data_IF_291034241167
#
_entry.id   IF_291034241167
#
_cell.length_a   1.000
_cell.length_b   1.000
_cell.length_c   1.000
_cell.angle_alpha   90.00
_cell.angle_beta   90.00
_cell.angle_gamma   90.00
#
_symmetry.space_group_name_H-M   'P 1'
#
loop_
_entity.id
_entity.type
_entity.pdbx_description
1 polymer ?
#
# COMPACT_ATOMS: atom_id res chain seq x y z
N UNK A 1 35.12 -14.79 13.88
CA UNK A 1 34.48 -15.02 13.21
C UNK A 1 33.34 -14.40 12.86
N UNK A 2 33.47 -14.05 11.41
CA UNK A 2 32.50 -13.25 10.59
C UNK A 2 30.81 -13.82 10.90
N UNK A 3 29.92 -12.89 11.30
CA UNK A 3 28.64 -12.90 11.67
C UNK A 3 27.66 -13.75 10.52
N UNK A 4 27.28 -14.74 10.16
CA UNK A 4 26.67 -15.02 8.97
C UNK A 4 25.22 -14.69 9.01
N UNK A 5 24.36 -13.50 8.18
CA UNK A 5 23.04 -13.43 8.48
C UNK A 5 22.17 -13.96 7.60
N UNK A 6 21.21 -14.51 7.72
CA UNK A 6 20.09 -14.72 6.95
C UNK A 6 19.06 -14.03 6.73
N UNK A 7 18.54 -13.39 5.61
CA UNK A 7 18.36 -12.55 5.55
C UNK A 7 16.75 -12.60 3.77
N UNK A 8 15.53 -13.63 4.54
CA UNK A 8 14.40 -13.38 3.71
C UNK A 8 14.33 -12.41 3.04
N UNK A 9 13.95 -12.01 1.65
CA UNK A 9 13.83 -10.90 0.72
C UNK A 9 12.37 -11.54 0.34
N UNK A 10 11.24 -10.72 -0.16
CA UNK A 10 9.99 -10.91 -0.96
C UNK A 10 10.53 -10.18 -2.21
N UNK A 11 10.71 -10.89 -3.38
CA UNK A 11 10.93 -10.36 -4.63
C UNK A 11 11.21 -11.61 -5.61
N UNK A 12 11.93 -11.01 -6.85
CA UNK A 12 12.60 -11.55 -7.53
C UNK A 12 14.42 -11.68 -7.90
N UNK A 13 14.58 -12.86 -8.01
CA UNK A 13 16.07 -13.19 -8.28
C UNK A 13 16.89 -11.58 -8.66
N UNK A 14 15.92 -10.99 -9.54
CA UNK A 14 17.01 -9.61 -10.24
C UNK A 14 16.93 -8.51 -9.20
N UNK A 15 16.54 -8.67 -8.42
CA UNK A 15 16.61 -7.69 -7.11
C UNK A 15 17.79 -7.17 -6.78
N UNK A 16 18.06 -5.78 -7.51
CA UNK A 16 19.40 -5.22 -7.57
C UNK A 16 19.88 -4.73 -5.75
N UNK A 17 19.48 -5.39 -4.61
CA UNK A 17 19.45 -5.52 -3.61
C UNK A 17 21.16 -5.76 -3.02
N UNK A 18 22.32 -6.80 -4.17
CA UNK A 18 23.60 -7.63 -4.05
C UNK A 18 24.57 -6.23 -3.80
N UNK A 19 23.79 -5.12 -4.16
CA UNK A 19 24.69 -4.45 -4.39
C UNK A 19 25.19 -3.49 -2.63
N UNK A 20 24.21 -2.89 -2.10
CA UNK A 20 23.52 -2.74 -1.03
C UNK A 20 24.16 -3.29 -0.11
N UNK A 21 23.86 -4.67 -0.50
CA UNK A 21 24.82 -6.38 0.47
C UNK A 21 26.18 -6.34 0.45
N UNK A 22 26.87 -6.03 -0.72
CA UNK A 22 28.16 -6.40 -0.46
C UNK A 22 28.89 -5.26 -0.18
N UNK A 23 27.97 -3.98 -0.47
CA UNK A 23 29.10 -2.72 0.87
C UNK A 23 29.04 -2.54 2.22
N UNK A 24 27.73 -3.11 2.49
CA UNK A 24 26.84 -3.62 3.91
C UNK A 24 28.54 -4.73 4.37
N UNK A 25 28.83 -5.49 3.79
CA UNK A 25 30.01 -6.93 4.15
C UNK A 25 31.23 -6.10 3.86
N UNK A 26 31.46 -5.49 3.41
CA UNK A 26 32.76 -4.56 2.91
C UNK A 26 32.87 -3.71 4.46
N UNK A 27 31.85 -3.46 4.72
CA UNK A 27 32.04 -2.20 5.96
C UNK A 27 31.97 -2.75 6.98
N UNK A 28 31.51 -3.38 7.39
CA UNK A 28 30.82 -4.74 8.29
C UNK A 28 32.08 -6.40 8.69
N UNK A 29 31.65 -6.73 9.45
CA UNK A 29 32.37 -7.82 9.75
C UNK A 29 31.31 -9.26 9.82
N UNK A 30 30.84 -8.89 8.56
CA UNK A 30 29.59 -9.81 8.23
C UNK A 30 29.24 -10.60 7.32
N UNK A 31 28.41 -11.44 6.81
CA UNK A 31 28.13 -12.21 5.40
C UNK A 31 26.71 -12.46 5.19
N UNK A 32 26.21 -11.99 4.53
CA UNK A 32 24.69 -11.89 3.75
C UNK A 32 23.84 -13.28 3.13
N UNK A 33 23.04 -14.07 3.55
CA UNK A 33 22.43 -15.01 2.58
C UNK A 33 21.42 -14.73 2.71
N UNK A 34 21.23 -14.57 1.18
CA UNK A 34 19.75 -14.23 0.99
C UNK A 34 18.61 -15.25 0.88
N UNK A 35 17.42 -15.51 0.76
CA UNK A 35 16.19 -16.61 0.48
C UNK A 35 15.56 -15.09 0.12
N UNK A 36 14.81 -15.58 -1.54
CA UNK A 36 14.16 -15.46 -2.17
C UNK A 36 12.44 -15.84 -1.93
N UNK A 37 11.63 -15.36 -1.67
CA UNK A 37 10.21 -15.77 -1.49
C UNK A 37 9.11 -14.83 -2.66
N UNK A 38 8.18 -14.75 -3.33
CA UNK A 38 7.59 -14.26 -3.83
C UNK A 38 6.22 -13.77 -3.28
N UNK A 39 5.35 -12.77 -3.36
CA UNK A 39 4.44 -12.30 -3.20
C UNK A 39 2.96 -13.46 -2.98
N UNK A 40 3.20 -13.96 -3.73
CA UNK A 40 1.99 -15.07 -3.25
C UNK A 40 2.04 -16.02 -2.41
N UNK A 41 3.32 -16.35 -1.84
CA UNK A 41 3.87 -17.46 -1.10
C UNK A 41 4.01 -16.74 -0.01
N UNK A 42 4.37 -15.39 -0.09
CA UNK A 42 5.17 -14.96 1.42
C UNK A 42 4.72 -15.07 2.90
N UNK A 43 3.86 -14.63 2.71
CA UNK A 43 2.78 -14.43 4.10
C UNK A 43 2.87 -16.17 4.45
N UNK A 44 2.55 -17.25 3.58
CA UNK A 44 2.49 -18.65 4.35
C UNK A 44 3.56 -18.99 4.45
N UNK A 45 5.22 -18.43 3.61
CA UNK A 45 6.13 -18.83 4.52
C UNK A 45 6.84 -17.92 5.72
N UNK A 46 6.35 -16.67 5.59
CA UNK A 46 6.96 -15.93 6.80
C UNK A 46 6.29 -16.86 8.15
N UNK A 47 4.68 -16.76 8.05
CA UNK A 47 4.21 -18.18 8.89
C UNK A 47 4.87 -19.22 9.61
N UNK A 48 5.43 -19.57 8.01
CA UNK A 48 5.69 -21.04 8.29
C UNK A 48 7.45 -21.16 9.50
N UNK A 49 7.98 -20.14 9.11
CA UNK A 49 8.74 -19.64 9.92
C UNK A 49 8.63 -19.41 11.41
N UNK A 50 7.71 -18.98 11.88
CA UNK A 50 6.83 -18.59 12.64
C UNK A 50 6.59 -19.69 13.71
N UNK A 51 6.35 -21.09 12.83
CA UNK A 51 5.41 -22.06 13.59
C UNK A 51 6.78 -23.39 13.34
N UNK A 52 7.74 -23.24 12.45
CA UNK A 52 8.63 -24.73 12.28
C UNK A 52 10.07 -24.29 13.37
N UNK A 53 10.27 -22.95 13.90
CA UNK A 53 11.49 -22.68 14.20
C UNK A 53 12.71 -22.82 13.30
N UNK A 54 12.29 -22.47 12.44
CA UNK A 54 13.43 -21.96 11.09
C UNK A 54 13.73 -20.91 10.38
N UNK A 55 13.25 -19.88 11.19
CA UNK A 55 12.79 -18.23 10.82
C UNK A 55 14.49 -17.88 10.22
N UNK A 56 14.28 -17.18 9.40
CA UNK A 56 16.08 -16.51 9.44
C UNK A 56 15.88 -15.41 10.39
N UNK A 57 17.27 -14.22 10.43
CA UNK A 57 17.56 -13.30 11.01
C UNK A 57 17.01 -11.98 11.21
N UNK A 58 16.91 -11.84 9.97
CA UNK A 58 15.68 -10.68 8.93
C UNK A 58 14.99 -10.85 8.23
N UNK A 59 14.04 -10.52 8.16
CA UNK A 59 12.64 -10.47 7.10
C UNK A 59 12.49 -8.99 6.54
N UNK A 60 12.20 -9.17 5.32
CA UNK A 60 11.43 -8.39 4.11
C UNK A 60 9.87 -8.71 4.32
N UNK A 61 8.99 -7.59 4.91
CA UNK A 61 7.21 -8.13 4.51
C UNK A 61 6.98 -6.74 4.64
N UNK A 62 5.78 -7.17 4.24
CA UNK A 62 4.21 -6.41 3.90
C UNK A 62 4.00 -5.62 5.39
N UNK A 63 4.23 -4.54 5.51
CA UNK A 63 3.82 -3.55 6.58
C UNK A 63 2.18 -4.47 7.48
N UNK A 64 1.07 -4.71 6.86
CA UNK A 64 0.60 -5.38 7.39
C UNK A 64 0.17 -6.44 7.99
N UNK A 65 1.74 -6.89 8.14
CA UNK A 65 2.00 -8.74 8.35
C UNK A 65 2.17 -8.33 9.63
N UNK A 66 2.64 -7.38 10.25
CA UNK A 66 3.52 -7.20 11.29
C UNK A 66 2.73 -7.79 12.68
N UNK A 67 1.54 -7.15 12.86
CA UNK A 67 0.49 -7.50 13.79
C UNK A 67 0.35 -8.35 13.74
N UNK A 68 -0.19 -10.04 12.82
CA UNK A 68 0.13 -10.85 13.13
C UNK A 68 1.11 -11.44 13.76
N UNK A 69 2.84 -11.13 13.30
CA UNK A 69 3.80 -11.67 13.55
C UNK A 69 4.11 -11.90 15.10
N UNK A 70 3.51 -10.29 15.60
CA UNK A 70 3.72 -9.89 17.25
C UNK A 70 2.93 -10.37 18.13
N UNK A 71 1.32 -11.25 17.67
CA UNK A 71 0.53 -11.90 18.43
C UNK A 71 1.29 -13.57 18.50
N UNK A 72 2.08 -13.82 17.15
CA UNK A 72 2.54 -15.20 17.43
C UNK A 72 4.10 -14.97 18.32
N UNK A 73 4.20 -13.74 18.67
CA UNK A 73 5.49 -13.72 19.85
C UNK A 73 7.10 -14.01 19.11
N UNK A 74 6.55 -13.53 17.69
CA UNK A 74 8.03 -14.04 16.91
C UNK A 74 8.77 -13.16 16.31
N UNK A 75 8.49 -11.74 16.70
CA UNK A 75 9.51 -10.36 16.03
C UNK A 75 10.34 -10.23 17.56
N UNK A 76 11.33 -9.48 17.33
CA UNK A 76 12.10 -8.93 18.45
C UNK A 76 12.09 -7.18 18.14
N UNK A 77 11.75 -6.69 19.19
CA UNK A 77 11.05 -5.08 19.24
C UNK A 77 12.13 -4.56 18.41
N UNK A 78 12.61 -3.26 18.05
CA UNK A 78 13.86 -2.30 17.94
C UNK A 78 13.33 -1.73 19.52
N UNK A 79 14.69 -1.95 19.52
CA UNK A 79 15.02 -0.70 21.06
C UNK A 79 15.16 0.64 20.98
N UNK A 80 14.96 1.68 21.72
CA UNK A 80 15.00 3.05 21.58
C UNK A 80 16.53 3.79 21.05
N UNK A 81 17.16 3.29 21.63
CA UNK A 81 18.53 3.55 21.49
C UNK A 81 18.98 3.45 19.93
N UNK A 82 18.17 1.87 19.34
CA UNK A 82 18.53 1.85 17.61
C UNK A 82 17.63 2.58 16.84
N UNK A 83 16.21 2.78 17.40
CA UNK A 83 15.80 4.12 16.71
C UNK A 83 15.74 5.65 16.48
N UNK A 84 16.61 5.69 17.72
CA UNK A 84 17.54 7.31 18.23
C UNK A 84 18.49 7.32 16.62
N UNK A 85 19.29 5.81 16.64
CA UNK A 85 20.40 6.09 16.08
C UNK A 85 19.63 6.56 14.46
N UNK A 86 18.97 6.52 14.20
CA UNK A 86 18.48 6.41 13.20
C UNK A 86 17.32 7.76 12.94
N UNK A 87 17.39 8.69 14.03
CA UNK A 87 17.20 9.84 13.76
C UNK A 87 15.52 10.14 14.43
N UNK A 88 15.41 8.91 15.01
CA UNK A 88 13.76 8.42 15.79
C UNK A 88 12.53 8.52 14.93
N UNK A 89 11.81 8.54 15.46
CA UNK A 89 10.37 8.17 14.82
C UNK A 89 10.01 8.86 13.17
N UNK A 90 10.35 10.20 13.48
CA UNK A 90 10.21 11.50 13.10
C UNK A 90 11.04 11.33 11.78
N UNK A 91 12.18 10.61 11.50
CA UNK A 91 12.62 10.28 10.31
C UNK A 91 12.18 9.77 9.21
N UNK A 92 11.09 8.95 9.59
CA UNK A 92 10.13 8.11 8.62
C UNK A 92 9.02 9.03 8.30
N UNK A 93 8.36 8.81 7.18
CA UNK A 93 6.92 9.22 7.19
C UNK A 93 5.89 8.28 7.59
N UNK A 94 4.82 8.97 8.66
CA UNK A 94 3.91 8.88 9.74
C UNK A 94 3.22 7.64 9.44
N UNK A 95 2.44 7.43 8.58
CA UNK A 95 2.03 6.39 8.08
C UNK A 95 2.19 4.97 8.43
N UNK A 96 3.84 5.29 7.59
CA UNK A 96 4.42 4.04 7.97
C UNK A 96 5.46 3.44 9.32
N UNK A 97 5.73 4.40 9.92
CA UNK A 97 6.44 4.04 11.37
C UNK A 97 4.79 4.08 11.77
N UNK A 98 3.78 4.32 11.52
CA UNK A 98 2.63 4.02 12.87
C UNK A 98 2.18 1.96 12.13
N UNK A 99 2.46 2.19 11.02
CA UNK A 99 2.01 0.65 10.75
C UNK A 99 2.87 -0.49 11.54
N UNK A 100 3.98 -0.29 11.74
CA UNK A 100 5.13 -0.99 12.52
C UNK A 100 5.46 -0.59 13.67
N UNK A 101 4.73 -0.06 14.42
CA UNK A 101 4.41 0.30 15.46
C UNK A 101 3.50 0.25 16.52
N UNK A 102 3.50 -0.24 17.84
CA UNK A 102 2.18 -0.56 18.60
C UNK A 102 1.45 0.11 19.30
N UNK A 103 0.16 -0.07 19.77
CA UNK A 103 -0.06 1.09 20.62
C UNK A 103 0.48 1.62 22.00
N UNK A 104 1.53 0.70 22.07
CA UNK A 104 2.77 0.88 23.35
C UNK A 104 3.32 2.30 22.64
N UNK A 105 3.61 2.01 21.91
CA UNK A 105 4.86 2.53 21.33
C UNK A 105 6.06 1.72 20.75
N UNK A 106 6.39 0.79 21.11
CA UNK A 106 7.05 -0.22 20.70
C UNK A 106 7.29 -0.43 19.21
N UNK A 107 8.41 -0.28 18.60
CA UNK A 107 8.51 -0.50 16.83
C UNK A 107 8.66 -1.97 16.85
N UNK A 108 8.01 -3.20 16.34
CA UNK A 108 8.40 -4.50 15.67
C UNK A 108 9.16 -4.38 14.05
N UNK A 109 9.43 -3.39 13.55
CA UNK A 109 9.99 -2.94 12.35
C UNK A 109 10.33 -1.85 11.89
N UNK A 110 11.39 -2.12 10.96
CA UNK A 110 11.82 -0.32 10.70
C UNK A 110 11.36 -0.37 9.46
N UNK A 111 10.40 1.01 8.62
CA UNK A 111 9.91 1.26 7.33
C UNK A 111 11.09 1.37 6.48
N UNK A 112 11.06 0.47 5.06
CA UNK A 112 11.99 0.31 4.25
C UNK A 112 11.60 0.94 2.37
N UNK A 113 10.37 0.58 2.31
CA UNK A 113 9.40 0.82 0.70
C UNK A 113 8.02 1.40 1.44
N UNK A 114 8.17 2.99 0.92
CA UNK A 114 6.67 2.96 0.56
C UNK A 114 6.11 2.49 -0.65
N UNK A 115 4.66 2.80 -0.49
CA UNK A 115 3.57 2.55 -1.61
C UNK A 115 2.22 3.10 -1.71
N UNK A 116 1.67 3.87 -2.54
CA UNK A 116 0.55 4.63 -2.59
C UNK A 116 -0.20 4.39 -3.55
N UNK A 117 -1.47 5.22 -3.78
CA UNK A 117 -2.06 4.87 -5.52
C UNK A 117 -2.46 6.50 -5.39
N UNK A 118 -2.49 6.68 -6.85
CA UNK A 118 -2.47 7.90 -7.23
C UNK A 118 -4.21 7.51 -8.15
N UNK A 119 -4.72 8.62 -8.26
CA UNK A 119 -5.65 9.41 -9.60
C UNK A 119 -4.60 9.41 -11.17
N UNK A 120 -4.75 9.03 -11.66
CA UNK A 120 -4.01 9.40 -13.26
C UNK A 120 -5.06 9.56 -14.19
N UNK A 121 -5.34 10.70 -14.75
CA UNK A 121 -6.19 11.71 -15.29
C UNK A 121 -5.91 12.37 -16.93
N UNK A 122 -6.79 12.06 -18.08
CA UNK A 122 -6.23 12.67 -19.15
C UNK A 122 -6.01 13.52 -18.99
N UNK A 123 -5.20 14.93 -19.75
CA UNK A 123 -5.88 16.32 -19.03
C UNK A 123 -6.61 16.74 -20.59
N UNK A 124 -6.32 16.47 -21.78
CA UNK A 124 -6.74 16.47 -22.79
C UNK A 124 -8.14 16.21 -22.65
N UNK A 125 -8.39 15.34 -22.30
CA UNK A 125 -10.13 15.23 -22.19
C UNK A 125 -10.72 16.11 -20.74
N UNK A 126 -9.88 16.61 -20.20
CA UNK A 126 -10.01 17.43 -18.57
C UNK A 126 -10.44 18.42 -19.29
N UNK A 127 -9.57 19.27 -20.34
CA UNK A 127 -9.68 20.22 -20.49
C UNK A 127 -10.69 20.17 -22.06
N UNK A 128 -10.86 19.33 -22.88
CA UNK A 128 -12.29 19.25 -23.47
C UNK A 128 -13.43 19.48 -22.64
N UNK A 129 -13.62 18.78 -21.39
CA UNK A 129 -14.74 18.54 -20.51
C UNK A 129 -14.84 20.49 -19.62
N UNK A 130 -14.05 21.48 -20.16
CA UNK A 130 -14.06 22.41 -19.15
C UNK A 130 -13.43 21.93 -17.83
N UNK A 131 -13.30 21.07 -17.37
CA UNK A 131 -12.87 21.53 -15.78
C UNK A 131 -11.69 21.27 -15.52
N UNK A 132 -10.89 22.50 -14.18
CA UNK A 132 -10.03 22.64 -14.19
C UNK A 132 -9.18 21.61 -13.12
N UNK A 133 -8.00 21.36 -13.33
CA UNK A 133 -7.18 20.01 -12.78
C UNK A 133 -6.80 20.25 -11.64
N UNK A 134 -6.88 21.66 -11.27
CA UNK A 134 -6.50 21.77 -10.05
C UNK A 134 -7.35 21.46 -8.43
N UNK A 135 -8.64 21.42 -9.18
CA UNK A 135 -9.99 21.13 -8.09
C UNK A 135 -10.37 19.47 -8.57
N UNK A 136 -9.94 19.12 -9.63
CA UNK A 136 -11.04 17.97 -10.11
C UNK A 136 -10.85 16.99 -9.52
N UNK A 137 -9.75 16.58 -8.59
CA UNK A 137 -9.89 15.33 -7.53
C UNK A 137 -9.37 15.77 -6.33
N UNK A 138 -9.96 16.90 -5.66
CA UNK A 138 -9.74 17.28 -4.49
C UNK A 138 -10.70 16.75 -3.18
N UNK A 139 -11.45 16.62 -3.57
CA UNK A 139 -12.74 15.42 -3.01
C UNK A 139 -13.53 14.56 -3.65
N UNK A 140 -13.97 13.69 -2.78
CA UNK A 140 -14.58 12.55 -3.15
C UNK A 140 -15.89 13.07 -4.67
N UNK A 141 -16.59 14.37 -3.98
CA UNK A 141 -17.53 15.09 -4.57
C UNK A 141 -17.16 15.72 -6.02
N UNK A 142 -15.37 16.23 -5.84
CA UNK A 142 -15.24 16.86 -7.07
C UNK A 142 -14.82 15.92 -7.88
N UNK A 143 -14.14 14.54 -7.68
CA UNK A 143 -13.95 13.66 -8.44
C UNK A 143 -15.17 13.39 -8.96
N UNK A 144 -16.38 12.56 -8.50
CA UNK A 144 -17.95 12.88 -9.04
C UNK A 144 -17.91 13.81 -9.89
N UNK A 145 -18.03 14.97 -10.01
CA UNK A 145 -18.55 16.23 -10.98
C UNK A 145 -17.56 16.32 -11.79
N UNK A 146 -16.14 15.95 -11.68
CA UNK A 146 -15.24 15.25 -12.92
C UNK A 146 -15.55 14.32 -13.73
N UNK A 147 -16.20 13.39 -13.51
CA UNK A 147 -17.05 12.22 -13.99
C UNK A 147 -17.90 12.24 -14.46
N UNK A 148 -18.93 12.97 -14.35
CA UNK A 148 -19.96 14.11 -14.63
C UNK A 148 -19.66 14.05 -16.00
N UNK A 149 -19.11 15.68 -16.25
CA UNK A 149 -18.58 16.40 -17.08
C UNK A 149 -17.95 15.80 -18.14
N UNK A 150 -16.81 14.72 -17.49
CA UNK A 150 -16.24 13.90 -18.57
C UNK A 150 -17.41 12.94 -19.41
N UNK A 151 -18.21 12.63 -19.16
CA UNK A 151 -19.10 11.58 -19.05
C UNK A 151 -20.50 12.67 -20.21
N UNK A 152 -20.18 13.93 -19.99
CA UNK A 152 -21.58 14.61 -20.71
C UNK A 152 -20.75 16.16 -21.90
N UNK A 153 -19.70 15.36 -21.67
CA UNK A 153 -18.26 16.03 -23.06
C UNK A 153 -18.23 15.37 -23.98
N UNK A 154 -19.10 14.05 -23.73
CA UNK A 154 -18.97 12.43 -24.86
C UNK A 154 -17.56 11.17 -24.61
N UNK A 155 -17.15 11.79 -23.44
CA UNK A 155 -16.27 10.32 -22.76
C UNK A 155 -17.29 8.94 -22.33
N UNK A 156 -16.79 7.81 -23.53
CA UNK A 156 -17.36 6.91 -22.94
C UNK A 156 -17.29 5.94 -22.13
N UNK A 157 -15.86 5.97 -21.19
CA UNK A 157 -15.55 5.42 -20.01
C UNK A 157 -15.05 6.67 -19.11
N UNK A 158 -15.45 7.01 -18.57
CA UNK A 158 -14.52 8.70 -17.42
C UNK A 158 -14.11 7.52 -16.53
N UNK A 159 -14.73 6.45 -16.20
CA UNK A 159 -14.17 5.89 -14.80
C UNK A 159 -13.51 4.53 -15.08
N UNK A 160 -12.18 4.20 -15.14
CA UNK A 160 -11.94 2.56 -15.19
C UNK A 160 -10.99 2.23 -13.57
N UNK A 161 -10.80 1.21 -13.16
CA UNK A 161 -10.93 0.79 -11.81
C UNK A 161 -11.19 -0.85 -12.13
N UNK A 162 -9.94 -1.32 -11.22
CA UNK A 162 -10.27 -3.16 -11.00
C UNK A 162 -11.33 -2.84 -10.23
N UNK A 163 -11.80 -4.01 -10.11
CA UNK A 163 -13.56 -5.12 -9.31
C UNK A 163 -13.43 -6.47 -9.72
N UNK A 164 -12.48 -6.92 -9.26
CA UNK A 164 -12.49 -8.51 -9.60
C UNK A 164 -11.24 -8.79 -7.78
N UNK A 165 -11.64 -9.74 -7.52
CA UNK A 165 -11.46 -10.39 -6.22
C UNK A 165 -9.93 -10.35 -6.07
N UNK A 166 -9.27 -10.43 -7.23
CA UNK A 166 -7.82 -11.28 -7.26
C UNK A 166 -6.73 -10.82 -6.02
N UNK A 167 -7.36 -9.47 -5.41
CA UNK A 167 -6.32 -8.66 -5.01
C UNK A 167 -6.80 -7.69 -3.60
N UNK A 168 -5.66 -7.64 -2.41
CA UNK A 168 -6.57 -6.51 -1.69
C UNK A 168 -6.86 -5.19 -1.77
N UNK A 169 -6.45 -4.60 -3.38
CA UNK A 169 -6.34 -3.34 -3.77
C UNK A 169 -7.79 -2.42 -3.61
N UNK A 170 -9.04 -3.28 -3.87
CA UNK A 170 -10.51 -2.33 -3.05
C UNK A 170 -10.09 -2.35 -1.93
N UNK A 171 -10.01 -2.89 -1.28
CA UNK A 171 -9.58 -2.50 0.08
C UNK A 171 -9.28 -1.24 0.73
N UNK A 172 -7.84 -0.91 -0.10
CA UNK A 172 -7.05 0.02 0.07
C UNK A 172 -7.90 1.27 -0.83
N UNK A 173 -8.62 1.13 -2.11
CA UNK A 173 -8.77 2.50 -2.56
C UNK A 173 -10.11 2.69 -1.48
N UNK A 174 -10.71 1.86 -1.00
CA UNK A 174 -12.07 2.28 -0.10
C UNK A 174 -11.82 2.94 0.93
N UNK A 175 -10.94 1.90 1.52
CA UNK A 175 -10.06 3.10 2.37
C UNK A 175 -10.04 4.93 2.55
N UNK A 176 -9.38 4.68 1.31
CA UNK A 176 -9.20 6.62 1.27
C UNK A 176 -10.71 7.11 0.97
N UNK A 177 -11.52 7.12 0.91
CA UNK A 177 -12.64 7.55 0.70
C UNK A 177 -13.41 6.83 2.15
N UNK A 178 -13.47 6.27 2.87
CA UNK A 178 -13.84 5.87 4.42
C UNK A 178 -13.68 6.66 5.37
N UNK A 179 -12.03 7.01 5.32
CA UNK A 179 -11.05 8.08 6.41
C UNK A 179 -11.45 9.14 5.92
N UNK A 180 -11.66 9.59 4.70
CA UNK A 180 -11.97 11.15 4.19
C UNK A 180 -13.36 11.53 4.52
N UNK A 181 -14.07 10.35 4.80
CA UNK A 181 -15.72 10.90 5.15
C UNK A 181 -15.30 10.37 6.70
N UNK A 182 -14.50 10.69 7.10
CA UNK A 182 -14.50 10.78 8.63
C UNK A 182 -14.38 9.21 9.46
N UNK A 183 -14.63 7.85 8.87
CA UNK A 183 -15.25 7.17 8.91
C UNK A 183 -13.54 6.32 9.67
N UNK A 184 -13.87 5.24 10.02
CA UNK A 184 -12.89 4.25 11.30
C UNK A 184 -13.02 2.58 10.41
N UNK A 185 -11.84 2.06 10.11
CA UNK A 185 -12.59 0.47 9.75
C UNK A 185 -12.54 -0.73 11.00
N UNK A 186 -11.57 0.12 12.62
CA UNK A 186 -11.68 -0.80 13.49
C UNK A 186 -11.38 0.62 14.62
N UNK A 187 -11.84 -0.06 16.06
CA UNK A 187 -11.26 0.82 17.33
C UNK A 187 -9.65 0.88 17.54
N UNK A 188 -8.94 2.13 18.00
CA UNK A 188 -7.68 2.01 18.20
C UNK A 188 -7.11 0.64 19.09
N UNK A 189 -7.79 0.03 19.95
CA UNK A 189 -7.64 -1.24 20.63
C UNK A 189 -7.92 -2.38 19.62
N UNK A 190 -8.88 -2.57 18.61
CA UNK A 190 -8.96 -3.50 17.64
C UNK A 190 -9.36 -3.82 18.08
N UNK A 191 -10.63 -3.97 19.43
CA UNK A 191 -11.95 -5.06 19.81
C UNK A 191 -13.14 -4.79 19.06
N UNK A 192 -13.31 -3.44 18.91
CA UNK A 192 -14.88 -3.30 17.93
C UNK A 192 -14.46 -3.41 16.40
N UNK A 193 -15.16 -3.53 15.13
CA UNK A 193 -15.06 -3.30 14.09
C UNK A 193 -15.93 -2.08 13.72
N UNK A 194 -15.48 -1.05 13.23
CA UNK A 194 -16.15 0.46 12.94
C UNK A 194 -16.50 0.53 11.34
N UNK A 195 -16.05 -0.09 10.48
CA UNK A 195 -16.30 -0.47 9.12
C UNK A 195 -18.09 -0.28 8.45
N UNK A 196 -18.71 -0.85 9.57
CA UNK A 196 -19.99 -0.18 9.30
C UNK A 196 -20.82 0.52 9.96
N UNK A 197 -20.02 1.37 10.68
CA UNK A 197 -20.85 2.86 10.96
C UNK A 197 -21.07 3.99 10.37
N UNK A 198 -21.94 5.09 10.29
CA UNK A 198 -22.25 5.62 9.33
C UNK A 198 -21.75 6.51 8.56
N UNK A 199 -20.12 6.73 9.32
CA UNK A 199 -19.26 7.73 8.64
C UNK A 199 -18.83 7.14 7.70
N UNK A 200 -18.65 5.45 7.81
CA UNK A 200 -17.95 5.15 6.57
C UNK A 200 -18.20 4.26 5.93
N UNK A 201 -19.72 3.81 6.02
CA UNK A 201 -20.52 3.89 4.84
C UNK A 201 -21.05 4.60 4.40
N UNK A 202 -20.88 5.49 4.87
CA UNK A 202 -20.81 7.15 3.95
C UNK A 202 -19.97 7.21 2.40
N UNK A 203 -18.93 7.48 3.39
CA UNK A 203 -17.47 7.17 2.40
C UNK A 203 -17.85 6.00 0.91
N UNK A 204 -17.91 4.88 1.91
CA UNK A 204 -17.77 3.74 0.88
C UNK A 204 -18.77 4.11 -0.19
N UNK A 205 -20.27 4.18 0.42
CA UNK A 205 -20.99 4.33 -0.57
C UNK A 205 -20.47 5.65 -1.83
N UNK A 206 -20.15 6.61 -1.21
CA UNK A 206 -19.59 7.34 -2.38
C UNK A 206 -18.00 6.96 -3.40
N UNK A 207 -17.81 5.70 -2.97
CA UNK A 207 -16.95 5.16 -3.79
C UNK A 207 -17.09 4.15 -4.87
N UNK A 208 -18.48 3.85 -4.37
CA UNK A 208 -19.01 2.57 -5.20
C UNK A 208 -19.84 3.37 -6.16
N UNK A 209 -20.37 4.33 -5.60
CA UNK A 209 -21.69 5.25 -6.29
C UNK A 209 -21.03 5.32 -7.89
N UNK A 210 -19.37 5.58 -8.22
CA UNK A 210 -19.23 5.78 -9.16
C UNK A 210 -18.73 4.53 -10.46
N UNK A 211 -19.07 3.31 -9.98
CA UNK A 211 -19.66 2.59 -10.92
C UNK A 211 -20.44 2.92 -12.70
N UNK A 212 -21.47 4.24 -11.95
CA UNK A 212 -22.09 4.22 -13.24
C UNK A 212 -21.11 5.10 -14.08
N UNK A 213 -20.04 5.05 -13.76
CA UNK A 213 -19.26 5.65 -15.13
C UNK A 213 -18.27 5.02 -15.68
N UNK A 214 -18.39 3.68 -14.76
CA UNK A 214 -17.48 2.24 -15.51
C UNK A 214 -18.09 1.82 -16.76
N UNK A 215 -17.34 0.70 -17.37
CA UNK A 215 -17.89 -0.27 -18.22
C UNK A 215 -19.02 -0.74 -17.84
N UNK A 216 -19.86 -1.31 -18.64
CA UNK A 216 -21.02 -2.04 -17.68
C UNK A 216 -20.90 -3.61 -17.59
N UNK A 217 -19.80 -4.15 -18.12
CA UNK A 217 -19.41 -5.50 -17.70
C UNK A 217 -18.12 -5.64 -17.14
N UNK A 218 -17.57 -4.12 -16.00
CA UNK A 218 -16.15 -4.41 -15.41
C UNK A 218 -16.63 -5.88 -13.99
N UNK A 219 -17.30 -6.24 -13.73
CA UNK A 219 -16.61 -7.60 -12.81
C UNK A 219 -16.61 -8.98 -14.01
N UNK A 220 -16.82 -8.85 -15.04
CA UNK A 220 -16.68 -9.90 -15.91
C UNK A 220 -15.14 -9.67 -16.67
N UNK A 221 -14.61 -8.60 -16.22
CA UNK A 221 -12.99 -8.17 -16.90
C UNK A 221 -12.00 -8.59 -16.18
N UNK A 222 -10.78 -8.59 -16.20
CA UNK A 222 -9.61 -9.11 -15.19
C UNK A 222 -9.31 -7.39 -14.75
N UNK A 223 -8.78 -7.30 -13.67
CA UNK A 223 -7.76 -6.56 -13.25
C UNK A 223 -7.13 -5.76 -14.06
N UNK A 224 -6.20 -6.45 -15.26
CA UNK A 224 -5.14 -5.78 -16.07
C UNK A 224 -6.14 -5.84 -17.19
N UNK A 225 -7.25 -6.32 -17.69
CA UNK A 225 -8.04 -5.76 -18.52
C UNK A 225 -8.95 -3.92 -18.15
N UNK A 226 -9.12 -3.88 -17.13
CA UNK A 226 -9.80 -2.50 -16.54
C UNK A 226 -8.50 -1.68 -16.73
N UNK A 227 -7.32 -1.70 -16.22
CA UNK A 227 -6.14 -0.62 -15.93
C UNK A 227 -5.88 -0.77 -17.53
N UNK A 228 -5.71 -1.50 -18.47
CA UNK A 228 -5.59 -1.34 -19.62
C UNK A 228 -6.23 -0.64 -20.03
N UNK A 229 -7.37 -0.27 -19.94
CA UNK A 229 -8.73 0.86 -20.54
C UNK A 229 -8.14 2.40 -20.57
N UNK A 230 -7.28 2.14 -19.28
CA UNK A 230 -6.74 4.15 -19.34
C UNK A 230 -5.67 4.12 -19.84
N UNK A 231 -4.45 2.86 -20.02
CA UNK A 231 -3.26 2.96 -20.60
C UNK A 231 -3.25 3.07 -22.11
N UNK A 232 -4.47 2.39 -22.82
CA UNK A 232 -4.65 2.45 -24.25
C UNK A 232 -5.21 3.67 -24.75
N UNK A 233 -5.68 4.42 -23.98
CA UNK A 233 -6.31 5.49 -23.61
C UNK A 233 -8.05 5.67 -24.62
N UNK A 234 -9.06 4.29 -23.65
CA UNK A 234 -10.02 4.15 -23.95
C UNK A 234 -10.60 4.74 -22.61
N UNK A 235 -10.11 5.00 -21.34
CA UNK A 235 -10.53 5.65 -20.37
C UNK A 235 -10.20 6.76 -19.91
N UNK A 236 -10.76 8.10 -19.60
CA UNK A 236 -10.12 8.89 -19.38
C UNK A 236 -9.49 9.19 -17.98
N UNK A 237 -10.31 8.41 -16.59
CA UNK A 237 -9.89 8.52 -15.26
C UNK A 237 -9.47 7.29 -14.14
N UNK A 238 -8.08 7.00 -13.97
CA UNK A 238 -8.19 5.18 -13.33
C UNK A 238 -7.40 5.79 -12.12
N UNK A 239 -7.70 4.75 -11.22
CA UNK A 239 -6.90 4.45 -9.85
C UNK A 239 -5.73 3.54 -10.10
N UNK A 240 -4.27 4.29 -10.03
CA UNK A 240 -3.01 3.16 -10.39
C UNK A 240 -2.02 3.64 -9.05
N UNK A 241 -1.24 2.57 -9.08
CA UNK A 241 -0.24 2.35 -8.48
C UNK A 241 1.25 3.45 -8.65
N UNK A 242 2.13 3.94 -7.69
CA UNK A 242 2.44 4.86 -7.82
C UNK A 242 4.29 4.11 -8.45
N UNK A 243 3.88 2.68 -8.85
CA UNK A 243 4.77 2.05 -9.78
C UNK A 243 4.94 2.01 -11.79
N UNK A 244 3.21 1.69 -11.66
CA UNK A 244 2.55 1.57 -12.65
C UNK A 244 3.13 2.85 -14.26
N UNK A 245 3.44 4.35 -13.66
CA UNK A 245 3.70 5.35 -14.31
C UNK A 245 5.05 4.72 -15.09
N UNK A 246 5.93 4.41 -14.39
CA UNK A 246 7.13 3.69 -14.63
C UNK A 246 7.28 2.32 -15.35
N UNK A 247 6.21 1.22 -15.15
CA UNK A 247 6.35 0.35 -15.85
C UNK A 247 5.71 0.55 -17.06
N UNK A 248 4.84 1.58 -17.28
CA UNK A 248 4.03 1.93 -18.57
C UNK A 248 5.47 2.26 -19.50
N UNK A 249 5.64 3.01 -19.28
CA UNK A 249 6.97 3.94 -19.64
C UNK A 249 8.01 3.18 -19.99
N UNK A 250 8.34 2.28 -19.55
CA UNK A 250 9.23 1.39 -19.91
C UNK A 250 8.67 0.12 -20.83
N UNK A 251 7.59 -0.47 -20.48
CA UNK A 251 6.85 -0.92 -21.39
C UNK A 251 5.49 -0.76 -22.30
N UNK A 252 5.72 0.52 -23.07
CA UNK A 252 4.15 0.84 -23.40
C UNK A 252 3.49 -0.22 -23.88
N UNK A 253 2.31 -0.36 -23.57
CA UNK A 253 0.70 -1.12 -24.15
C UNK A 253 0.24 0.19 -24.74
N UNK A 254 0.29 1.52 -25.05
CA UNK A 254 -0.74 2.23 -25.45
C UNK A 254 0.26 3.20 -26.51
N UNK A 255 -0.55 4.33 -27.04
CA UNK A 255 -0.30 5.10 -28.28
C UNK A 255 0.99 5.71 -27.18
N UNK A 256 1.97 6.28 -27.44
CA UNK A 256 3.08 6.95 -26.63
C UNK A 256 3.06 8.39 -26.72
N UNK A 257 1.90 9.16 -27.05
CA UNK A 257 1.38 10.48 -27.32
C UNK A 257 0.37 10.37 -26.20
N UNK A 258 -0.30 9.72 -25.40
CA UNK A 258 -1.19 9.52 -24.00
C UNK A 258 -0.08 10.13 -23.01
N UNK A 259 0.78 9.21 -22.93
CA UNK A 259 1.56 9.69 -21.82
C UNK A 259 2.24 11.08 -21.33
N UNK A 260 2.33 12.02 -22.48
CA UNK A 260 2.74 13.44 -22.33
C UNK A 260 1.04 14.34 -21.74
N UNK A 261 0.04 13.26 -21.94
CA UNK A 261 -1.26 14.01 -21.56
C UNK A 261 -1.89 13.13 -19.98
N UNK A 262 -1.18 12.37 -19.16
CA UNK A 262 -1.25 12.16 -18.43
C UNK A 262 -1.00 13.12 -17.11
N UNK A 263 -2.09 13.50 -16.17
CA UNK A 263 -1.58 14.31 -15.06
C UNK A 263 -1.77 13.50 -14.01
N UNK A 264 -1.48 13.53 -12.57
CA UNK A 264 -1.68 12.81 -11.60
C UNK A 264 -2.00 13.73 -10.34
N UNK A 265 -2.78 12.85 -9.61
CA UNK A 265 -3.29 13.55 -8.30
C UNK A 265 -3.45 12.68 -7.14
N UNK A 266 -3.54 13.37 -5.86
CA UNK A 266 -3.66 12.13 -4.74
C UNK A 266 -5.35 11.94 -5.17
N UNK A 267 -5.19 10.50 -4.59
CA UNK A 267 -6.64 9.83 -4.34
C UNK A 267 -7.46 10.66 -3.52
N UNK A 268 -8.84 10.56 -3.80
CA UNK A 268 -9.44 11.68 -2.64
C UNK A 268 -9.63 11.30 -1.34
N UNK A 269 -9.56 12.46 -0.60
CA UNK A 269 -10.02 11.76 0.84
C UNK A 269 -8.96 12.05 1.70
N UNK A 270 -8.29 10.80 2.01
CA UNK A 270 -7.14 10.14 2.74
C UNK A 270 -6.58 8.84 2.29
N UNK A 271 -5.39 9.72 1.67
CA UNK A 271 -4.63 8.40 0.80
C UNK A 271 -4.49 7.60 1.44
N UNK A 272 -4.34 6.25 1.16
CA UNK A 272 -3.71 5.01 1.53
C UNK A 272 -2.53 4.79 1.45
N UNK A 273 -1.88 4.68 2.58
CA UNK A 273 0.02 4.48 2.26
C UNK A 273 0.05 3.23 2.95
N UNK A 274 0.74 2.35 2.27
CA UNK A 274 1.23 0.81 2.78
C UNK A 274 2.75 0.53 2.21
N UNK A 275 3.60 -0.39 2.20
CA UNK A 275 4.98 -0.60 1.73
C UNK A 275 5.22 -1.56 2.43
N UNK A 276 6.79 -1.88 2.70
CA UNK A 276 7.10 -2.80 3.57
C UNK A 276 8.21 -2.30 4.43
N UNK A 277 8.42 -3.58 5.23
CA UNK A 277 9.24 -3.24 6.41
C UNK A 277 10.47 -4.47 6.72
N UNK A 278 10.97 -4.01 7.57
CA UNK A 278 12.40 -4.94 7.77
C UNK A 278 12.30 -5.54 9.26
N UNK A 279 11.96 -6.53 9.31
CA UNK A 279 11.80 -7.14 10.86
C UNK A 279 12.82 -8.31 11.14
N UNK A 280 13.30 -8.13 12.83
CA UNK A 280 14.13 -9.49 13.15
C UNK A 280 13.42 -10.20 14.01
N UNK A 281 13.47 -11.02 13.66
CA UNK A 281 13.60 -12.58 14.25
C UNK A 281 13.37 -12.66 15.77
N UNK A 282 12.34 -13.38 16.34
CA UNK A 282 13.32 -13.79 17.95
C UNK A 282 13.52 -14.81 17.66
N UNK A 283 14.58 -15.53 17.95
CA UNK A 283 14.94 -17.04 18.40
C UNK A 283 16.00 -17.14 19.52
N UNK A 284 15.55 -18.23 20.05
CA UNK A 284 16.23 -18.61 21.20
C UNK A 284 17.74 -18.84 20.76
N UNK A 285 17.99 -19.14 19.67
CA UNK A 285 19.15 -19.79 19.06
C UNK A 285 19.98 -18.85 18.91
N UNK A 286 19.23 -17.37 18.86
CA UNK A 286 20.22 -16.40 17.91
C UNK A 286 21.40 -16.42 19.24
N UNK A 287 22.45 -15.86 18.50
CA UNK A 287 23.55 -15.38 19.70
C UNK A 287 23.52 -13.93 19.37
N UNK A 288 24.53 -13.26 20.84
CA UNK A 288 24.27 -11.38 20.62
C UNK A 288 24.80 -11.12 19.23
N UNK A 289 25.60 -11.45 18.85
CA UNK A 289 26.90 -10.89 17.48
C UNK A 289 25.93 -11.11 16.31
N UNK A 290 24.99 -12.41 16.15
CA UNK A 290 24.33 -12.38 14.95
C UNK A 290 23.45 -11.09 15.12
N UNK A 291 22.67 -11.33 16.51
CA UNK A 291 21.47 -10.17 16.32
C UNK A 291 21.71 -8.29 16.47
N UNK A 292 22.96 -8.45 16.99
CA UNK A 292 23.76 -6.98 16.55
C UNK A 292 23.43 -6.76 14.99
N UNK A 293 24.49 -7.48 14.61
CA UNK A 293 24.96 -7.89 13.19
C UNK A 293 23.55 -7.86 12.07
N UNK A 294 22.08 -8.24 12.37
CA UNK A 294 21.47 -8.29 11.81
C UNK A 294 20.13 -6.42 11.92
N UNK A 295 20.42 -6.36 13.24
CA UNK A 295 20.17 -5.09 13.52
C UNK A 295 20.89 -4.38 12.87
N UNK A 296 22.40 -3.83 12.93
CA UNK A 296 23.37 -3.14 11.73
C UNK A 296 22.80 -3.12 10.46
N UNK A 297 22.26 -4.72 10.21
CA UNK A 297 21.71 -4.43 8.24
C UNK A 297 20.71 -4.05 8.16
N UNK A 298 19.63 -3.91 8.87
CA UNK A 298 18.50 -3.43 8.88
C UNK A 298 18.20 -1.88 9.17
N UNK A 299 19.08 -1.42 10.02
CA UNK A 299 19.74 0.13 9.89
C UNK A 299 20.40 0.35 8.79
N UNK A 300 21.30 -0.46 8.53
CA UNK A 300 21.89 0.14 7.22
C UNK A 300 21.10 0.51 5.77
N UNK A 301 20.39 -0.41 5.49
CA UNK A 301 19.26 -0.74 4.46
C UNK A 301 18.19 0.49 4.87
N UNK A 302 17.91 0.77 5.76
CA UNK A 302 17.12 1.92 5.85
C UNK A 302 17.56 3.49 6.48
N UNK A 303 18.72 3.48 6.13
CA UNK A 303 19.79 4.79 5.83
C UNK A 303 19.17 5.62 4.69
N UNK A 304 19.68 6.75 5.01
CA UNK A 304 19.28 7.70 3.55
C UNK A 304 19.93 6.95 2.45
N UNK A 305 21.14 7.31 2.47
CA UNK A 305 22.06 6.45 1.12
C UNK A 305 21.46 5.21 0.97
N UNK A 306 21.22 4.18 1.60
CA UNK A 306 20.68 3.10 1.17
C UNK A 306 19.36 3.11 0.48
N UNK A 307 18.49 4.03 1.14
CA UNK A 307 17.20 3.96 0.40
C UNK A 307 16.94 4.96 -0.87
N UNK A 308 17.68 5.86 -0.93
CA UNK A 308 17.79 6.74 -1.70
C UNK A 308 18.69 5.30 -2.96
N UNK A 309 19.70 4.93 -2.91
CA UNK A 309 20.27 4.17 -3.58
C UNK A 309 19.27 2.76 -4.49
N UNK A 310 18.78 2.15 -3.37
CA UNK A 310 17.70 1.09 -3.61
C UNK A 310 16.38 1.69 -4.60
N UNK A 311 15.84 2.96 -3.94
CA UNK A 311 14.98 3.44 -4.93
C UNK A 311 15.26 4.08 -6.35
N UNK A 312 16.86 4.09 -6.41
CA UNK A 312 16.42 4.24 -7.76
C UNK A 312 17.04 3.20 -8.73
N UNK A 313 17.75 1.81 -8.06
CA UNK A 313 18.10 0.96 -8.67
C UNK A 313 16.58 0.13 -8.84
N UNK A 314 15.69 0.17 -8.40
CA UNK A 314 14.07 -0.49 -8.68
C UNK A 314 13.50 0.35 -9.40
N UNK A 315 14.16 1.12 -10.42
CA UNK A 315 13.43 2.24 -10.92
C UNK A 315 12.26 2.97 -10.02
N UNK A 316 12.47 3.52 -9.25
CA UNK A 316 11.09 3.78 -8.49
C UNK A 316 10.17 3.27 -8.25
N UNK A 317 10.09 1.79 -8.67
CA UNK A 317 9.16 1.62 -8.43
C UNK A 317 8.32 1.50 -7.19
N UNK A 318 9.17 1.43 -6.15
CA UNK A 318 8.78 2.06 -3.99
C UNK A 318 9.50 3.25 -4.24
N UNK A 319 8.82 3.54 -3.48
CA UNK A 319 9.32 4.99 -2.54
C UNK A 319 9.49 4.95 -0.92
N UNK A 320 10.95 5.75 -0.96
CA UNK A 320 11.78 5.85 0.58
C UNK A 320 10.75 6.09 1.16
N UNK A 321 10.71 5.57 2.11
CA UNK A 321 10.30 5.85 3.77
C UNK A 321 10.74 6.92 4.80
N UNK A 322 12.02 7.41 4.07
CA UNK A 322 12.70 8.66 4.72
C UNK A 322 12.32 9.83 4.66
N UNK A 323 11.78 10.73 5.16
CA UNK A 323 11.61 12.22 5.02
C UNK A 323 12.82 12.81 4.61
N UNK A 324 14.17 12.43 4.85
CA UNK A 324 15.34 13.78 4.61
C UNK A 324 15.37 12.94 3.07
N UNK A 325 14.56 11.97 2.60
CA UNK A 325 14.75 11.20 0.95
C UNK A 325 14.01 11.33 0.31
N UNK A 326 12.76 11.73 0.41
CA UNK A 326 11.49 11.92 0.09
C UNK A 326 11.80 13.28 -0.84
N UNK A 327 12.43 14.17 -0.41
CA UNK A 327 12.75 15.48 -1.53
C UNK A 327 13.40 14.95 -2.67
N UNK A 328 14.44 13.73 -2.70
CA UNK A 328 15.09 13.47 -3.99
C UNK A 328 14.81 12.61 -5.01
N UNK A 329 13.11 12.83 -4.33
CA UNK A 329 12.87 11.93 -5.81
C UNK A 329 12.70 12.78 -6.89
N UNK A 330 12.73 11.60 -8.31
CA UNK A 330 13.12 12.45 -9.75
C UNK A 330 12.02 13.04 -10.01
N UNK A 331 11.89 14.48 -10.52
CA UNK A 331 11.50 14.83 -11.13
C UNK A 331 11.32 15.01 -12.41
N UNK A 332 9.78 14.12 -12.28
CA UNK A 332 9.46 13.59 -13.85
C UNK A 332 8.85 14.67 -14.26
N UNK A 333 8.65 15.29 -15.61
CA UNK A 333 7.81 15.97 -16.38
C UNK A 333 6.12 16.58 -16.37
N UNK A 334 5.54 15.10 -15.68
CA UNK A 334 4.38 15.31 -14.98
C UNK A 334 3.90 16.21 -13.56
N UNK A 335 3.16 16.42 -12.92
CA UNK A 335 3.06 16.40 -11.86
C UNK A 335 3.16 15.48 -10.94
N UNK A 336 3.55 13.56 -11.56
CA UNK A 336 3.89 12.75 -10.71
C UNK A 336 4.03 12.79 -9.40
N UNK A 337 5.36 13.28 -9.47
CA UNK A 337 5.97 13.63 -8.08
C UNK A 337 5.56 13.90 -7.00
N UNK A 338 4.90 15.28 -7.03
CA UNK A 338 4.15 16.11 -6.44
C UNK A 338 3.49 15.65 -5.94
N UNK A 339 2.19 15.02 -6.76
CA UNK A 339 1.31 13.91 -6.22
C UNK A 339 1.71 12.43 -5.37
N UNK A 340 2.76 12.15 -5.49
CA UNK A 340 3.43 11.15 -4.78
C UNK A 340 3.26 11.48 -3.69
N UNK A 341 4.72 12.89 -3.60
CA UNK A 341 5.00 13.43 -2.17
C UNK A 341 4.14 13.91 -0.94
N UNK A 342 2.92 14.27 -2.01
CA UNK A 342 1.41 14.34 -1.34
C UNK A 342 0.96 13.50 -0.56
N UNK A 343 0.79 12.87 -1.35
CA UNK A 343 -0.04 11.03 -1.11
C UNK A 343 0.15 10.44 -0.03
N UNK A 344 2.24 10.47 0.06
CA UNK A 344 2.86 9.68 1.28
C UNK A 344 2.55 10.36 2.85
N UNK A 345 2.84 11.82 2.51
CA UNK A 345 2.96 12.86 3.50
C UNK A 345 1.55 13.12 4.60
N UNK A 346 0.53 13.55 3.51
CA UNK A 346 -0.71 13.67 4.34
C UNK A 346 -1.56 12.16 4.18
N UNK A 347 -1.26 10.87 3.81
CA UNK A 347 -1.73 9.28 3.74
C UNK A 347 -1.94 9.11 5.14
N UNK A 348 -3.02 7.70 5.07
CA UNK A 348 -3.23 6.99 6.52
C UNK A 348 -2.79 5.26 6.05
N UNK A 349 -1.76 4.69 6.71
CA UNK A 349 -1.74 3.45 6.88
C UNK A 349 -2.67 2.65 7.75
N UNK A 350 -2.78 1.30 7.93
CA UNK A 350 -3.13 0.47 8.90
C UNK A 350 -2.63 0.04 10.35
N UNK A 351 -3.05 0.53 11.42
CA UNK A 351 -2.55 0.30 12.47
C UNK A 351 -2.33 -1.03 13.02
N UNK A 352 -1.24 -2.04 13.59
CA UNK A 352 -0.99 -3.26 13.83
C UNK A 352 -2.11 -3.64 14.95
N UNK A 353 -3.32 -4.10 14.89
CA UNK A 353 -4.07 -3.81 15.83
C UNK A 353 -4.35 -5.49 15.69
N UNK A 354 -4.75 -6.12 16.86
CA UNK A 354 -5.06 -7.80 17.11
C UNK A 354 -6.04 -8.12 15.75
N UNK A 355 -5.36 -9.49 15.26
CA UNK A 355 -6.30 -9.75 14.62
C UNK A 355 -6.52 -9.20 13.63
N UNK A 356 -5.76 -7.68 13.19
CA UNK A 356 -6.06 -7.05 11.43
C UNK A 356 -5.83 -8.24 10.51
N UNK A 357 -5.39 -9.19 10.35
CA UNK A 357 -5.11 -9.60 8.99
C UNK A 357 -6.45 -10.39 8.88
N UNK A 358 -7.09 -10.83 9.80
CA UNK A 358 -8.40 -11.76 10.05
C UNK A 358 -9.65 -10.54 9.39
N UNK A 359 -9.21 -9.34 9.48
CA UNK A 359 -10.13 -7.84 9.37
C UNK A 359 -9.89 -8.01 7.73
N UNK A 360 -8.59 -7.72 7.75
CA UNK A 360 -8.45 -7.21 6.06
C UNK A 360 -8.68 -8.35 5.27
N UNK A 361 -8.29 -9.38 5.67
CA UNK A 361 -9.13 -10.45 4.40
C UNK A 361 -10.58 -10.90 4.21
N UNK A 362 -11.18 -11.13 5.50
CA UNK A 362 -13.01 -11.06 5.45
C UNK A 362 -13.12 -9.48 4.99
N UNK A 363 -12.77 -8.43 5.14
CA UNK A 363 -13.30 -7.17 4.78
C UNK A 363 -13.02 -6.67 2.73
N UNK A 364 -11.87 -7.57 2.77
CA UNK A 364 -11.55 -7.72 1.35
C UNK A 364 -12.32 -8.58 0.69
N UNK A 365 -12.59 -9.45 0.81
CA UNK A 365 -13.68 -9.92 0.56
C UNK A 365 -15.10 -9.52 0.33
N UNK A 366 -15.76 -9.20 1.46
CA UNK A 366 -16.79 -8.73 1.63
C UNK A 366 -16.64 -7.15 0.14
N UNK A 367 -15.70 -6.43 0.36
CA UNK A 367 -15.82 -5.38 -0.06
C UNK A 367 -15.98 -5.52 -1.82
N UNK A 368 -15.09 -6.96 -2.51
CA UNK A 368 -15.59 -7.54 -3.64
C UNK A 368 -16.44 -8.24 -3.99
N UNK A 369 -17.66 -8.53 -2.88
CA UNK A 369 -19.29 -8.93 -3.26
C UNK A 369 -19.99 -7.55 -3.87
N UNK A 370 -19.37 -6.70 -2.89
CA UNK A 370 -20.60 -5.37 -3.14
C UNK A 370 -20.40 -4.86 -4.40
N UNK A 371 -19.59 -4.97 -5.29
CA UNK A 371 -19.28 -5.17 -6.60
C UNK A 371 -20.17 -5.91 -7.57
N UNK A 372 -19.90 -6.89 -7.06
CA UNK A 372 -20.78 -8.34 -8.07
C UNK A 372 -22.43 -8.19 -7.74
N UNK A 373 -22.98 -7.08 -6.51
CA UNK A 373 -24.13 -7.40 -6.40
C UNK A 373 -24.37 -5.82 -6.88
N UNK A 374 -23.77 -4.86 -7.17
CA UNK A 374 -23.84 -3.86 -7.45
C UNK A 374 -23.88 -3.67 -9.37
N UNK A 375 -23.63 -4.39 -9.48
CA UNK A 375 -23.23 -4.48 -11.06
C UNK A 375 -24.08 -5.66 -11.98
N UNK A 376 -25.41 -6.50 -10.73
CA UNK A 376 -26.64 -7.12 -10.90
C UNK A 376 -27.44 -6.55 -10.29
N UNK A 377 -27.30 -4.66 -10.41
CA UNK A 377 -28.39 -3.90 -10.12
C UNK A 377 -28.57 -3.48 -8.77
N UNK A 378 -27.75 -3.97 -7.94
CA UNK A 378 -28.71 -3.47 -6.26
C UNK A 378 -27.91 -2.56 -6.04
N UNK A 379 -28.88 -1.57 -4.88
CA UNK A 379 -28.20 0.05 -4.83
C UNK A 379 -27.13 -0.40 -4.02
N UNK A 380 -26.01 0.64 -4.39
CA UNK A 380 -24.63 0.46 -3.39
C UNK A 380 -25.07 0.77 -1.82
N UNK A 381 -26.23 1.48 -1.31
CA UNK A 381 -25.83 1.16 0.14
C UNK A 381 -27.09 -0.27 0.37
N UNK A 382 -27.74 -0.82 -0.31
CA UNK A 382 -28.37 -2.03 0.30
C UNK A 382 -27.09 -3.25 0.11
N UNK A 383 -25.94 -3.00 -1.17
CA UNK A 383 -25.21 -3.43 -1.96
C UNK A 383 -23.53 -3.95 0.03
N UNK A 384 -23.21 -2.34 0.05
CA UNK A 384 -22.78 -2.51 1.23
C UNK A 384 -23.37 -3.01 2.74
N UNK A 385 -24.69 -2.93 3.15
CA UNK A 385 -25.12 -2.95 4.12
C UNK A 385 -25.33 -4.72 3.98
N UNK A 386 -25.99 -5.46 3.07
CA UNK A 386 -25.69 -7.08 3.15
C UNK A 386 -24.44 -7.50 2.90
N UNK A 387 -23.28 -6.69 2.53
CA UNK A 387 -21.85 -7.48 2.92
C UNK A 387 -21.63 -7.30 4.40
N UNK A 388 -21.48 -5.76 4.89
CA UNK A 388 -20.86 -5.48 6.12
C UNK A 388 -21.63 -5.83 7.38
N UNK A 389 -23.06 -5.58 7.08
CA UNK A 389 -23.26 -5.67 8.70
C UNK A 389 -23.74 -7.02 9.17
N UNK A 390 -23.46 -8.31 8.30
CA UNK A 390 -23.49 -9.62 9.03
C UNK A 390 -21.80 -9.85 9.44
N UNK A 391 -20.65 -9.00 8.44
CA UNK A 391 -19.37 -9.40 8.64
C UNK A 391 -18.94 -8.35 10.47
N UNK A 392 -19.77 -7.31 10.40
CA UNK A 392 -19.58 -6.37 11.38
C UNK A 392 -19.70 -7.04 12.51
N UNK A 393 -21.35 -7.85 12.68
CA UNK A 393 -21.98 -8.23 14.07
C UNK A 393 -20.47 -9.72 14.20
N UNK A 394 -20.04 -10.56 13.66
CA UNK A 394 -19.26 -11.51 13.47
C UNK A 394 -18.19 -11.21 13.97
N UNK A 395 -16.98 -10.03 13.22
CA UNK A 395 -16.13 -9.74 13.88
C UNK A 395 -15.65 -9.09 15.21
N UNK A 396 -17.43 -8.65 15.43
CA UNK A 396 -17.75 -8.03 16.77
C UNK A 396 -17.66 -8.52 18.15
N UNK A 397 -17.70 -10.33 17.90
CA UNK A 397 -17.91 -11.49 18.76
C UNK A 397 -16.61 -11.86 18.79
N UNK A 398 -15.93 -12.35 17.72
CA UNK A 398 -14.54 -12.61 17.54
C UNK A 398 -13.53 -11.97 18.26
N UNK A 399 -13.39 -10.31 18.64
CA UNK A 399 -12.81 -9.10 18.79
C UNK A 399 -12.41 -9.25 20.25
N UNK A 400 -13.83 -9.74 20.77
CA UNK A 400 -14.57 -9.15 22.22
C UNK A 400 -14.28 -10.58 23.35
N UNK A 401 -13.70 -11.50 22.50
CA UNK A 401 -13.21 -12.75 23.43
C UNK A 401 -11.85 -13.08 23.44
#
# INVERSE_FOLDING_TARGET
MRAEIEFSLIGSLSNPIDTLLTEFEEKQRASVRLHFTDWRNGWQEVVGYSLHGNEPHISHIGMTWVSSLMRMNALRPFQSKEINALGGANAFLEPCWQSLTDADGTAWGLPWTSYTFLIAYRRDLLEKAGVDETHAFSSAQALENTLIALKDSGVAVPWAIPTCQAHTDTLHFVASWLWGAGGKIASEDGKAPLFADSLALAGMKSFYALYRYMVPDATSKTADELRSLFWNGQAAVTICGVDEPYIRQTTPEGPPEIFDRIGFAPVPGVPWVGGDGLVIWRSAQISPTIEQASVALASYLVSPQAQRTYCQMIQNHHKPTRMDVLPDLPQQGSNLTNAVKQALTTGRSYRPIPLWGRIESQLSSALNTVWEDIFAGKDPEDALHSALDPLSRRLKITLTG
#
